data_IF_741697787268
#
_entry.id   IF_741697787268
#
_cell.length_a   1.000
_cell.length_b   1.000
_cell.length_c   1.000
_cell.angle_alpha   90.00
_cell.angle_beta   90.00
_cell.angle_gamma   90.00
#
_symmetry.space_group_name_H-M   'P 1'
#
loop_
_entity.id
_entity.type
_entity.pdbx_description
1 polymer ?
#
# COMPACT_ATOMS: atom_id res chain seq x y z
N UNK A 1 -18.42 -27.06 -3.75
CA UNK A 1 -17.62 -26.53 -2.45
C UNK A 1 -16.71 -27.82 -2.61
N UNK A 2 -15.52 -26.92 -2.60
CA UNK A 2 -14.19 -27.24 -2.13
C UNK A 2 -12.84 -26.80 -1.40
N UNK A 3 -13.65 -26.79 0.14
CA UNK A 3 -12.54 -26.13 0.86
C UNK A 3 -11.25 -26.94 0.80
N UNK A 4 -10.23 -25.90 0.76
CA UNK A 4 -8.74 -26.60 0.61
C UNK A 4 -8.59 -24.67 0.88
N UNK A 5 -8.54 -24.68 2.72
CA UNK A 5 -8.22 -22.79 2.72
C UNK A 5 -6.94 -22.47 2.62
N UNK A 6 -6.26 -21.62 1.73
CA UNK A 6 -5.50 -20.93 1.74
C UNK A 6 -4.70 -20.75 3.09
N UNK A 7 -3.72 -21.55 3.98
CA UNK A 7 -3.16 -21.30 5.42
C UNK A 7 -2.81 -19.34 5.15
N UNK A 8 -3.60 -18.61 5.62
CA UNK A 8 -2.74 -17.54 5.85
C UNK A 8 -1.97 -17.62 5.86
N UNK A 9 -1.14 -16.56 5.11
CA UNK A 9 0.60 -17.01 4.46
C UNK A 9 1.43 -16.25 6.00
N UNK A 10 2.08 -17.08 6.77
CA UNK A 10 2.53 -16.86 8.41
C UNK A 10 3.56 -15.12 7.92
N UNK A 11 4.02 -15.22 7.07
CA UNK A 11 4.75 -13.94 6.75
C UNK A 11 3.61 -12.58 6.75
N UNK A 12 2.69 -12.89 5.66
CA UNK A 12 1.67 -11.92 5.68
C UNK A 12 1.19 -11.63 7.42
N UNK A 13 0.94 -12.62 8.00
CA UNK A 13 0.14 -12.69 9.47
C UNK A 13 1.32 -12.21 10.28
N UNK A 14 2.37 -12.07 10.24
CA UNK A 14 3.84 -11.60 11.11
C UNK A 14 3.75 -9.98 10.91
N UNK A 15 3.56 -9.21 9.16
CA UNK A 15 3.49 -8.28 9.31
C UNK A 15 2.38 -7.53 9.65
N UNK A 16 1.34 -8.01 9.39
CA UNK A 16 0.15 -7.46 9.86
C UNK A 16 -0.12 -7.70 11.23
N UNK A 17 0.06 -7.82 12.35
CA UNK A 17 0.69 -8.08 13.50
C UNK A 17 1.28 -7.17 14.19
N UNK A 18 3.16 -6.93 13.52
CA UNK A 18 3.61 -5.64 13.43
C UNK A 18 3.30 -4.26 12.96
N UNK A 19 1.84 -4.53 11.84
CA UNK A 19 1.54 -2.99 11.42
C UNK A 19 -0.10 -3.21 12.52
N UNK A 20 -0.40 -3.78 13.26
CA UNK A 20 -1.39 -3.54 14.03
C UNK A 20 -0.76 -2.99 15.37
N UNK A 21 0.40 -3.17 15.92
CA UNK A 21 1.11 -3.00 16.75
C UNK A 21 1.72 -1.65 16.75
N UNK A 22 2.39 -1.03 15.40
CA UNK A 22 2.43 -0.05 14.98
C UNK A 22 1.26 1.05 14.90
N UNK A 23 0.39 0.80 14.51
CA UNK A 23 -0.79 1.67 14.18
C UNK A 23 -1.24 1.58 16.14
N UNK A 24 -1.41 0.67 17.03
CA UNK A 24 -1.60 1.62 18.05
C UNK A 24 -0.64 2.40 18.60
N UNK A 25 0.36 2.23 18.43
CA UNK A 25 1.64 3.44 19.19
C UNK A 25 1.00 4.56 18.25
N UNK A 26 0.47 4.90 16.92
CA UNK A 26 0.19 5.78 16.56
C UNK A 26 -0.70 6.14 16.99
N UNK A 27 -1.72 5.43 17.33
CA UNK A 27 -3.21 6.33 17.79
C UNK A 27 -2.83 6.38 19.11
N UNK A 28 -1.93 6.03 20.14
CA UNK A 28 -1.77 6.27 21.45
C UNK A 28 -1.52 7.64 21.44
N UNK A 29 -0.32 7.92 20.78
CA UNK A 29 0.60 9.33 20.49
C UNK A 29 -0.58 10.02 20.19
N UNK A 30 -1.82 10.19 19.24
CA UNK A 30 -2.42 10.80 18.91
C UNK A 30 -3.61 11.13 20.02
N UNK A 31 -3.57 10.03 21.16
CA UNK A 31 -4.75 10.53 22.13
C UNK A 31 -3.52 11.43 22.61
N UNK A 32 -2.43 10.92 23.00
CA UNK A 32 -1.42 11.86 24.01
C UNK A 32 -1.67 13.35 23.60
N UNK A 33 -1.39 13.49 22.37
CA UNK A 33 -2.08 15.28 22.29
C UNK A 33 -2.96 15.64 22.28
N UNK A 34 -4.11 14.99 21.73
CA UNK A 34 -5.57 15.40 22.37
C UNK A 34 -5.64 15.62 24.24
N UNK A 35 -4.99 14.57 24.91
CA UNK A 35 -4.90 14.90 26.25
C UNK A 35 -3.84 16.47 26.12
N UNK A 36 -3.15 16.86 25.90
CA UNK A 36 -2.44 17.81 26.06
C UNK A 36 -2.80 18.75 25.40
N UNK A 37 -4.14 19.28 24.68
CA UNK A 37 -4.78 20.08 24.88
C UNK A 37 -5.37 20.94 23.12
N UNK A 38 -4.15 19.97 22.36
CA UNK A 38 -4.11 20.10 20.69
C UNK A 38 -5.72 20.64 20.58
N UNK A 39 -5.70 21.37 19.70
CA UNK A 39 -6.81 22.14 19.46
C UNK A 39 -7.89 20.40 18.61
N UNK A 40 -9.09 20.39 18.38
CA UNK A 40 -9.47 18.90 17.60
C UNK A 40 -9.43 19.43 16.07
N UNK A 41 -9.72 20.82 15.80
CA UNK A 41 -9.41 20.97 14.44
C UNK A 41 -8.07 20.51 14.08
N UNK A 42 -6.34 20.97 14.86
CA UNK A 42 -5.23 20.48 14.25
C UNK A 42 -5.27 18.62 14.31
N UNK A 43 -5.88 18.97 15.31
CA UNK A 43 -5.97 16.66 14.88
C UNK A 43 -6.42 16.41 14.10
N UNK A 44 -7.66 16.86 13.71
CA UNK A 44 -8.97 16.15 13.04
C UNK A 44 -8.54 15.15 11.56
N UNK A 45 -7.73 15.46 11.22
CA UNK A 45 -7.11 14.94 10.07
C UNK A 45 -6.41 13.25 10.31
N UNK A 46 -5.40 13.89 11.82
CA UNK A 46 -4.56 13.28 12.01
C UNK A 46 -5.00 11.91 12.68
N UNK A 47 -6.69 12.18 13.33
CA UNK A 47 -7.60 10.77 14.11
C UNK A 47 -8.25 10.22 12.71
N UNK A 48 -8.84 11.33 11.70
CA UNK A 48 -8.88 10.48 10.47
C UNK A 48 -8.15 9.52 10.01
N UNK A 49 -7.19 9.46 9.70
CA UNK A 49 -5.82 8.60 9.34
C UNK A 49 -5.61 7.92 10.30
N UNK A 50 -5.55 7.86 11.68
CA UNK A 50 -5.60 6.88 12.31
C UNK A 50 -6.75 5.44 12.44
N UNK A 51 -8.06 5.99 12.00
CA UNK A 51 -9.35 5.40 11.59
C UNK A 51 -9.01 4.28 10.28
N UNK A 52 -8.89 5.24 9.52
CA UNK A 52 -8.36 4.49 8.12
C UNK A 52 -7.54 3.91 8.08
N UNK A 53 -6.64 3.90 8.29
CA UNK A 53 -5.57 2.68 9.44
C UNK A 53 -6.26 1.80 9.45
N UNK A 54 -6.95 1.71 10.86
CA UNK A 54 -7.44 0.66 11.52
C UNK A 54 -8.69 0.19 10.47
N UNK A 55 -9.25 0.34 9.87
CA UNK A 55 -10.43 -0.02 8.60
C UNK A 55 -9.50 -0.48 7.71
N UNK A 56 -8.85 -0.58 7.54
CA UNK A 56 -7.45 -1.31 6.22
C UNK A 56 -7.03 -1.95 7.00
N UNK A 57 -7.08 -2.38 7.90
CA UNK A 57 -6.37 -3.43 9.18
C UNK A 57 -7.47 -4.94 9.17
N UNK A 58 -8.53 -4.24 9.68
CA UNK A 58 -10.08 -4.73 9.76
C UNK A 58 -10.05 -5.41 8.53
N UNK A 59 -10.18 -4.56 7.42
CA UNK A 59 -10.52 -5.11 5.66
C UNK A 59 -9.70 -6.35 4.77
N UNK A 60 -8.18 -6.07 5.54
CA UNK A 60 -7.12 -7.00 5.01
C UNK A 60 -6.74 -7.80 6.01
N UNK A 61 -7.42 -7.94 7.12
CA UNK A 61 -7.79 -9.12 8.20
C UNK A 61 -8.76 -9.83 7.63
N UNK A 62 -10.01 -9.41 7.31
CA UNK A 62 -10.82 -10.30 6.80
C UNK A 62 -10.98 -10.75 5.35
N UNK A 63 -10.32 -10.28 4.39
CA UNK A 63 -9.79 -10.41 3.13
C UNK A 63 -8.82 -11.30 3.02
N UNK A 64 -7.72 -11.65 4.20
CA UNK A 64 -6.97 -12.33 4.14
C UNK A 64 -7.76 -14.33 4.01
N UNK A 65 -8.92 -13.97 4.64
CA UNK A 65 -9.57 -15.15 4.86
C UNK A 65 -10.11 -15.55 4.15
N UNK A 66 -10.56 -14.57 3.09
CA UNK A 66 -11.30 -15.11 1.49
C UNK A 66 -11.01 -15.64 0.61
N UNK A 67 -9.79 -15.58 0.35
CA UNK A 67 -8.96 -15.85 -0.58
C UNK A 67 -8.99 -15.22 -2.09
N UNK A 68 -10.20 -14.42 -2.53
CA UNK A 68 -10.14 -14.36 -3.90
C UNK A 68 -9.52 -13.19 -4.74
N UNK A 69 -9.19 -13.50 -5.89
CA UNK A 69 -8.20 -12.84 -6.28
C UNK A 69 -8.94 -11.13 -6.66
N UNK A 70 -10.21 -11.30 -6.75
CA UNK A 70 -10.45 -9.55 -6.92
C UNK A 70 -10.77 -8.93 -5.54
N UNK A 71 -10.10 -9.44 -4.36
CA UNK A 71 -10.30 -8.65 -2.92
C UNK A 71 -8.56 -8.53 -2.96
N UNK A 72 -8.01 -9.55 -3.15
CA UNK A 72 -6.64 -9.26 -3.24
C UNK A 72 -5.95 -7.67 -3.95
N UNK A 73 -6.64 -7.88 -5.04
CA UNK A 73 -6.56 -6.36 -6.05
C UNK A 73 -6.97 -5.36 -5.30
N UNK A 74 -8.36 -4.99 -4.97
CA UNK A 74 -8.86 -4.07 -4.23
C UNK A 74 -8.25 -3.92 -2.51
N UNK A 75 -7.43 -4.96 -1.73
CA UNK A 75 -7.24 -4.61 -0.91
C UNK A 75 -5.33 -4.32 -0.98
N UNK A 76 -4.65 -4.16 -2.19
CA UNK A 76 -3.66 -3.38 -2.48
C UNK A 76 -3.70 -2.09 -3.07
N UNK A 77 -4.80 -1.48 -3.39
CA UNK A 77 -4.94 -0.42 -4.18
C UNK A 77 -5.54 0.24 -2.48
N UNK A 78 -6.42 -0.10 -1.51
CA UNK A 78 -6.32 0.51 -0.61
C UNK A 78 -5.48 0.66 0.03
N UNK A 79 -4.77 -0.36 0.08
CA UNK A 79 -3.45 0.25 1.33
C UNK A 79 -2.40 1.19 0.88
N UNK A 80 -2.29 1.02 -0.59
CA UNK A 80 -1.80 2.28 -1.24
C UNK A 80 -2.47 3.75 -0.94
N UNK A 81 -3.62 4.11 -1.41
CA UNK A 81 -4.38 4.96 -0.82
C UNK A 81 -4.16 5.35 0.64
N UNK A 82 -4.51 4.60 1.71
CA UNK A 82 -4.00 5.08 2.81
C UNK A 82 -2.46 5.10 3.03
N UNK A 83 -1.79 4.57 2.66
CA UNK A 83 -0.23 4.84 2.69
C UNK A 83 -0.06 6.37 2.74
N UNK A 84 -0.40 6.88 1.92
CA UNK A 84 -0.94 8.16 1.02
C UNK A 84 -1.46 9.12 1.72
N UNK A 85 -2.31 8.85 2.82
CA UNK A 85 -2.79 9.62 3.80
C UNK A 85 -1.67 9.34 5.14
N UNK A 86 -1.28 8.58 5.47
CA UNK A 86 -0.33 8.24 6.42
C UNK A 86 0.69 9.50 6.26
N UNK A 87 1.49 9.33 5.15
CA UNK A 87 2.98 9.56 4.29
C UNK A 87 2.54 11.62 4.72
N UNK A 88 0.89 11.67 4.70
CA UNK A 88 0.46 13.34 4.52
C UNK A 88 1.17 14.08 6.56
N UNK A 89 0.33 12.74 7.40
CA UNK A 89 0.28 13.14 8.48
C UNK A 89 1.61 13.43 9.15
N UNK A 90 2.11 12.50 8.57
CA UNK A 90 3.77 11.97 9.12
C UNK A 90 4.75 13.56 8.59
N UNK A 91 4.31 14.04 7.68
CA UNK A 91 4.82 14.87 6.75
C UNK A 91 4.54 16.42 7.75
N UNK A 92 3.44 16.33 8.22
CA UNK A 92 2.66 17.21 9.01
C UNK A 92 2.82 17.15 10.43
N UNK A 93 3.63 16.09 11.00
CA UNK A 93 3.71 16.20 12.04
C UNK A 93 5.58 16.16 12.61
N UNK A 94 6.16 16.09 11.10
CA UNK A 94 7.46 16.49 11.00
C UNK A 94 7.90 18.18 10.59
N UNK A 95 6.47 18.72 10.24
CA UNK A 95 6.79 20.35 10.06
C UNK A 95 5.78 20.83 11.14
N UNK A 96 5.36 20.67 12.45
CA UNK A 96 4.89 21.12 12.93
C UNK A 96 5.83 20.76 13.91
N UNK A 97 7.01 19.82 14.38
CA UNK A 97 8.05 19.41 15.12
C UNK A 97 9.16 21.08 14.58
N UNK A 98 9.20 20.74 13.04
CA UNK A 98 10.53 21.62 12.78
C UNK A 98 9.53 23.42 13.44
N UNK A 99 8.15 23.66 13.63
CA UNK A 99 8.21 25.48 13.60
C UNK A 99 8.30 25.10 15.19
N UNK A 100 7.90 24.06 16.47
CA UNK A 100 8.26 23.96 17.65
C UNK A 100 9.40 24.15 17.73
N UNK A 101 10.78 23.68 17.28
CA UNK A 101 11.88 24.29 17.25
C UNK A 101 12.42 25.21 17.17
N UNK A 102 11.81 25.96 15.73
CA UNK A 102 12.22 27.80 15.60
C UNK A 102 11.50 28.68 16.16
N UNK A 103 10.14 28.72 16.84
CA UNK A 103 9.71 30.01 16.80
C UNK A 103 8.92 30.36 18.28
N UNK A 104 8.45 28.91 18.83
CA UNK A 104 7.95 28.95 20.72
C UNK A 104 8.33 27.95 21.02
N UNK A 105 8.54 28.09 22.37
CA UNK A 105 8.94 27.41 23.59
C UNK A 105 6.96 26.38 23.96
N UNK A 106 6.73 25.48 22.90
CA UNK A 106 5.97 24.25 22.76
C UNK A 106 6.06 23.29 24.18
N UNK A 107 5.73 22.90 25.04
CA UNK A 107 5.71 21.97 26.43
C UNK A 107 6.20 20.87 25.94
N UNK A 108 7.59 20.87 26.69
CA UNK A 108 8.20 19.62 26.14
C UNK A 108 7.47 18.33 25.79
N UNK A 109 6.20 18.55 26.38
CA UNK A 109 5.20 16.63 26.39
C UNK A 109 4.84 16.36 25.10
N UNK A 110 4.12 17.87 24.46
CA UNK A 110 3.60 18.38 23.10
C UNK A 110 4.36 17.78 22.39
N UNK A 111 5.70 18.20 21.99
CA UNK A 111 6.69 17.69 21.23
C UNK A 111 7.15 16.32 21.51
N UNK A 112 7.26 15.87 22.45
CA UNK A 112 7.58 14.27 22.93
C UNK A 112 6.59 13.48 22.22
N UNK A 113 5.25 13.95 22.38
CA UNK A 113 3.99 12.94 21.74
C UNK A 113 3.85 13.33 20.23
N UNK A 114 4.08 14.53 20.06
CA UNK A 114 4.63 14.73 18.67
C UNK A 114 5.39 13.93 17.70
N UNK A 115 6.98 13.59 18.33
CA UNK A 115 7.68 12.94 17.84
C UNK A 115 7.18 11.24 17.90
N UNK A 116 6.22 11.20 19.02
CA UNK A 116 5.55 9.58 18.54
C UNK A 116 4.68 9.45 17.95
N UNK A 117 3.76 10.25 17.48
CA UNK A 117 3.15 10.41 16.44
C UNK A 117 4.02 10.20 14.68
N UNK A 118 5.02 10.68 14.69
CA UNK A 118 6.02 11.08 13.23
C UNK A 118 6.21 9.45 13.45
N UNK A 119 7.02 8.62 14.70
CA UNK A 119 7.75 7.23 14.72
C UNK A 119 6.50 6.20 14.48
N UNK A 120 5.30 6.73 15.02
CA UNK A 120 3.88 5.42 14.89
C UNK A 120 3.75 5.55 12.99
N UNK A 121 3.60 6.47 12.36
CA UNK A 121 3.55 7.06 11.33
C UNK A 121 4.46 6.51 10.33
N UNK A 122 5.65 6.57 10.79
CA UNK A 122 6.65 6.24 9.84
C UNK A 122 6.74 4.62 10.63
N UNK A 123 6.82 3.74 11.38
CA UNK A 123 6.32 2.62 11.49
C UNK A 123 5.30 1.97 10.90
N UNK A 124 3.96 2.17 10.66
CA UNK A 124 3.28 2.00 10.04
C UNK A 124 3.77 2.10 8.24
N UNK A 125 4.38 3.06 7.49
CA UNK A 125 4.27 3.29 6.55
C UNK A 125 5.25 1.81 6.12
N UNK A 126 6.35 1.45 6.83
CA UNK A 126 7.30 1.02 6.30
C UNK A 126 6.57 -0.70 6.61
N UNK A 127 5.74 -0.72 7.40
CA UNK A 127 5.31 -2.36 7.31
C UNK A 127 4.14 -2.03 6.40
N UNK A 128 3.27 -1.08 5.83
CA UNK A 128 2.65 -0.85 4.23
C UNK A 128 3.44 -1.44 3.22
N UNK A 129 4.45 -0.43 3.12
CA UNK A 129 5.39 -0.68 2.39
C UNK A 129 5.81 -2.26 1.97
N UNK A 130 6.31 -2.93 2.65
CA UNK A 130 6.48 -3.89 2.95
C UNK A 130 5.22 -5.24 2.65
N UNK A 131 3.78 -4.70 2.88
CA UNK A 131 2.68 -5.69 2.50
C UNK A 131 2.42 -5.87 0.80
N UNK A 132 2.55 -4.03 0.43
CA UNK A 132 2.47 -3.88 -0.74
C UNK A 132 3.50 -4.40 -1.54
N UNK A 133 4.75 -4.22 -1.30
CA UNK A 133 6.20 -5.51 -1.96
C UNK A 133 5.54 -7.11 -2.22
N UNK A 134 5.35 -7.25 -0.74
CA UNK A 134 5.26 -8.35 -0.51
C UNK A 134 4.06 -9.32 -1.49
N UNK A 135 2.90 -8.80 -1.51
CA UNK A 135 1.91 -8.85 -2.49
C UNK A 135 2.04 -8.72 -3.66
N UNK A 136 2.69 -8.04 -4.37
CA UNK A 136 3.09 -7.46 -5.74
C UNK A 136 3.95 -8.52 -6.17
N UNK A 137 4.75 -9.08 -5.33
CA UNK A 137 5.55 -10.50 -5.98
C UNK A 137 5.14 -11.30 -5.84
N UNK A 138 3.97 -11.76 -4.92
CA UNK A 138 3.57 -12.86 -4.55
C UNK A 138 2.21 -12.72 -5.47
N UNK A 139 1.85 -12.04 -6.00
CA UNK A 139 0.57 -11.87 -6.81
C UNK A 139 0.52 -11.90 -7.79
N UNK A 140 1.65 -10.72 -8.53
CA UNK A 140 1.39 -10.69 -10.24
C UNK A 140 2.85 -11.43 -10.65
N UNK A 141 4.08 -11.87 -9.58
CA UNK A 141 4.65 -13.14 -10.46
C UNK A 141 4.25 -13.92 -11.62
N UNK A 142 2.64 -14.50 -11.46
CA UNK A 142 2.59 -15.12 -12.25
C UNK A 142 1.60 -14.62 -13.57
N UNK A 143 1.38 -13.57 -13.18
CA UNK A 143 0.66 -12.30 -14.32
C UNK A 143 1.83 -11.77 -15.74
N UNK A 144 2.75 -11.44 -14.49
CA UNK A 144 3.79 -10.68 -15.80
C UNK A 144 4.19 -11.73 -16.50
N UNK A 145 4.99 -12.93 -15.90
CA UNK A 145 5.33 -14.27 -16.48
C UNK A 145 4.50 -14.60 -17.52
N UNK A 146 3.38 -14.73 -17.53
CA UNK A 146 1.70 -14.94 -18.55
C UNK A 146 1.74 -13.90 -19.76
N UNK A 147 1.63 -13.07 -19.63
CA UNK A 147 2.26 -11.46 -20.44
C UNK A 147 2.80 -11.39 -20.87
N UNK A 148 4.30 -11.57 -20.68
CA UNK A 148 5.69 -12.17 -21.20
C UNK A 148 5.65 -12.99 -22.61
N UNK A 149 5.15 -14.35 -21.47
CA UNK A 149 4.90 -15.51 -22.84
C UNK A 149 4.13 -15.13 -23.73
N UNK A 150 2.94 -14.42 -23.24
CA UNK A 150 1.61 -13.76 -24.66
C UNK A 150 2.21 -13.01 -25.61
N UNK A 151 3.12 -11.85 -25.03
CA UNK A 151 4.41 -10.84 -26.31
C UNK A 151 4.88 -11.73 -26.63
N UNK A 152 5.46 -13.27 -26.15
CA UNK A 152 6.55 -13.71 -26.93
C UNK A 152 5.64 -14.88 -28.29
N UNK A 153 4.46 -15.04 -27.71
CA UNK A 153 4.06 -15.89 -28.91
C UNK A 153 2.78 -15.21 -29.88
N UNK A 154 3.10 -13.89 -29.97
CA UNK A 154 2.57 -13.04 -30.85
C UNK A 154 3.31 -12.11 -31.91
N UNK A 155 4.53 -12.52 -31.86
CA UNK A 155 5.68 -12.34 -33.24
C UNK A 155 4.65 -12.99 -34.44
N UNK A 156 4.02 -12.81 -35.32
CA UNK A 156 3.44 -13.62 -36.11
C UNK A 156 5.03 -13.10 -37.22
N UNK A 157 5.28 -14.57 -37.66
CA UNK A 157 6.42 -15.21 -38.48
C UNK A 157 6.34 -13.90 -39.48
N UNK A 158 7.62 -13.03 -40.76
CA UNK A 158 7.16 -12.53 -41.63
C UNK A 158 7.00 -13.40 -42.61
N UNK A 159 5.61 -12.98 -43.40
CA UNK A 159 5.07 -14.02 -44.48
C UNK A 159 5.88 -13.80 -45.22
N UNK A 160 6.19 -15.26 -46.24
CA UNK A 160 6.96 -15.43 -47.13
C UNK A 160 6.41 -14.23 -48.45
N UNK A 161 7.27 -13.84 -49.45
CA UNK A 161 6.75 -13.02 -50.44
C UNK A 161 6.27 -13.91 -51.70
N UNK A 162 5.17 -13.33 -51.77
CA UNK A 162 4.57 -13.95 -52.71
C UNK A 162 5.27 -13.78 -53.81
N UNK A 163 5.33 -15.19 -55.21
CA UNK A 163 5.82 -15.04 -56.11
C UNK A 163 5.20 -14.63 -57.15
N UNK A 164 5.57 -13.35 -57.83
CA UNK A 164 4.43 -12.36 -58.97
C UNK A 164 4.89 -13.33 -60.08
N UNK A 165 3.67 -14.15 -60.67
CA UNK A 165 3.56 -14.90 -61.74
C UNK A 165 3.43 -13.48 -62.82
N UNK A 166 4.66 -14.20 -63.67
CA UNK A 166 4.84 -13.53 -65.12
C UNK A 166 4.02 -13.43 -66.19
N UNK A 167 3.47 -12.79 -67.09
CA UNK A 167 2.39 -13.09 -67.61
C UNK A 167 3.02 -13.54 -69.14
N UNK A 168 2.75 -15.18 -69.47
CA UNK A 168 3.57 -15.44 -70.89
C UNK A 168 2.67 -14.39 -71.74
N UNK A 169 3.23 -14.23 -72.55
CA UNK A 169 2.81 -13.13 -73.93
C UNK A 169 2.79 -14.34 -74.88
N UNK A 170 1.56 -15.16 -75.55
CA UNK A 170 1.64 -15.50 -76.79
C UNK A 170 1.80 -14.76 -77.88
N UNK A 171 2.53 -15.38 -78.87
CA UNK A 171 3.30 -14.38 -79.47
C UNK A 171 2.59 -15.23 -81.09
N UNK A 172 1.82 -14.67 -82.05
CA UNK A 172 1.03 -15.08 -82.97
C UNK A 172 2.05 -15.17 -84.00
#
# INVERSE_FOLDING_TARGET
MGAMGRKLDIITLIVLILEFISWLVFMAATAALDAEGMSASALGYTWWAVWFQFFLLVFVGLTACMGSANANRLRTYLMLMVTVVIMQVANDARVQLDVADGLRPVSGDVKTDLRAVLAGTILSLIFNFVLIIYWGLTEHSTQALSLGRGAAAEAPAPEAPKAVEVPTVTTV
#
